data_IF_589946546434
#
_entry.id   IF_589946546434
#
_cell.length_a   1.000
_cell.length_b   1.000
_cell.length_c   1.000
_cell.angle_alpha   90.00
_cell.angle_beta   90.00
_cell.angle_gamma   90.00
#
_symmetry.space_group_name_H-M   'P 1'
#
loop_
_entity.id
_entity.type
_entity.pdbx_description
1 polymer ?
#
# COMPACT_ATOMS: atom_id res chain seq x y z
N UNK A 1 -7.98 -13.94 -15.40
CA UNK A 1 -8.46 -12.81 -14.82
C UNK A 1 -7.27 -11.93 -13.84
N UNK A 2 -6.84 -10.97 -14.04
CA UNK A 2 -6.33 -10.08 -13.14
C UNK A 2 -7.34 -9.52 -12.28
N UNK A 3 -7.25 -9.81 -10.91
CA UNK A 3 -8.00 -8.76 -10.20
C UNK A 3 -7.14 -7.51 -9.68
N UNK A 4 -6.67 -6.55 -10.26
CA UNK A 4 -5.74 -5.78 -10.19
C UNK A 4 -6.42 -4.49 -10.89
N UNK A 5 -6.12 -3.54 -9.91
CA UNK A 5 -6.66 -1.82 -9.73
C UNK A 5 -5.86 -1.61 -9.41
N UNK A 6 -5.78 0.31 -9.49
CA UNK A 6 -4.88 1.04 -8.76
C UNK A 6 -5.96 1.80 -8.17
N UNK A 7 -5.76 2.54 -7.39
CA UNK A 7 -6.40 3.57 -6.10
C UNK A 7 -6.03 5.28 -6.90
N UNK A 8 -7.01 5.25 -7.03
CA UNK A 8 -7.41 7.06 -7.37
C UNK A 8 -6.57 7.63 -6.07
N UNK A 9 -5.46 8.87 -6.86
CA UNK A 9 -4.63 9.41 -5.79
C UNK A 9 -5.54 10.94 -5.30
N UNK A 10 -6.41 11.27 -5.87
CA UNK A 10 -7.27 12.06 -5.37
C UNK A 10 -8.44 11.62 -4.62
N UNK A 11 -8.27 10.39 -4.05
CA UNK A 11 -9.79 9.45 -3.48
C UNK A 11 -9.17 9.68 -1.82
N UNK A 12 -10.02 9.91 -0.95
CA UNK A 12 -9.90 9.55 0.38
C UNK A 12 -9.17 8.51 0.79
N UNK A 13 -9.63 7.34 0.09
CA UNK A 13 -8.96 6.26 0.24
C UNK A 13 -7.57 6.10 0.03
N UNK A 14 -6.87 6.94 -0.98
CA UNK A 14 -5.54 6.81 -0.91
C UNK A 14 -4.83 7.82 0.18
N UNK A 15 -5.50 8.86 0.80
CA UNK A 15 -4.77 9.42 1.89
C UNK A 15 -5.14 8.65 2.96
N UNK A 16 -6.09 8.08 3.21
CA UNK A 16 -6.44 7.21 4.54
C UNK A 16 -5.08 5.64 4.29
N UNK A 17 -5.04 5.61 2.96
CA UNK A 17 -4.47 3.97 3.10
C UNK A 17 -2.82 5.04 3.63
N UNK A 18 -2.28 5.89 2.85
CA UNK A 18 -0.53 6.11 3.24
C UNK A 18 -0.87 6.78 4.48
N UNK A 19 -1.75 6.92 5.09
CA UNK A 19 -1.92 7.53 6.44
C UNK A 19 -1.65 5.94 7.41
N UNK A 20 -2.57 5.20 7.20
CA UNK A 20 -2.35 3.84 7.87
C UNK A 20 -0.65 3.14 7.55
N UNK A 21 0.04 3.20 6.18
CA UNK A 21 1.17 3.17 6.22
C UNK A 21 2.08 3.97 7.21
N UNK A 22 1.79 5.26 6.83
CA UNK A 22 3.09 5.60 7.52
C UNK A 22 2.94 5.42 9.37
N UNK A 23 1.88 4.92 10.05
CA UNK A 23 1.48 4.72 11.39
C UNK A 23 1.60 3.68 12.04
N UNK A 24 2.33 2.37 10.52
CA UNK A 24 2.59 1.36 10.89
C UNK A 24 3.41 0.86 12.28
N UNK A 25 3.30 -0.25 12.89
CA UNK A 25 4.28 -0.38 14.16
C UNK A 25 5.76 -0.53 13.34
N UNK A 26 5.73 -1.25 12.32
CA UNK A 26 6.70 -1.26 11.62
C UNK A 26 7.66 -0.13 11.14
N UNK A 27 6.72 0.83 10.46
CA UNK A 27 7.65 2.05 10.06
C UNK A 27 8.02 2.83 11.20
N UNK A 28 7.46 2.57 12.58
CA UNK A 28 7.78 3.42 13.61
C UNK A 28 9.03 3.03 14.26
N UNK A 29 9.12 1.64 14.33
CA UNK A 29 10.56 0.40 14.15
C UNK A 29 11.84 0.63 14.22
N UNK A 30 11.29 0.34 12.86
CA UNK A 30 12.78 0.81 12.16
C UNK A 30 13.25 2.09 11.56
N UNK A 31 14.69 2.28 12.25
CA UNK A 31 14.99 3.23 12.38
C UNK A 31 15.91 3.51 10.63
N UNK A 32 15.28 5.09 10.67
CA UNK A 32 15.57 4.96 9.03
C UNK A 32 14.88 4.82 7.88
N UNK A 33 13.88 4.34 9.18
CA UNK A 33 12.52 4.50 7.88
C UNK A 33 12.00 5.75 7.82
N UNK A 34 11.45 5.86 6.37
CA UNK A 34 11.08 7.42 6.72
C UNK A 34 9.52 7.37 6.33
N UNK A 35 8.74 8.19 6.93
CA UNK A 35 7.77 8.44 6.61
C UNK A 35 7.53 9.17 5.49
N UNK A 36 7.54 8.77 4.28
CA UNK A 36 7.88 9.42 3.02
C UNK A 36 7.63 8.94 1.69
N UNK A 37 6.87 9.22 0.55
CA UNK A 37 6.62 8.31 -0.26
C UNK A 37 7.77 8.10 -1.00
N UNK A 38 9.21 8.66 -1.11
CA UNK A 38 9.92 8.55 -1.22
C UNK A 38 10.36 7.35 -1.00
N UNK A 39 10.72 6.53 -0.03
CA UNK A 39 10.73 5.39 1.07
C UNK A 39 9.79 4.31 0.58
N UNK A 40 8.26 4.54 0.57
CA UNK A 40 7.11 4.06 0.28
C UNK A 40 6.60 3.88 -1.26
N UNK A 41 6.66 2.85 -1.26
CA UNK A 41 5.55 2.74 -3.03
C UNK A 41 4.08 2.15 -2.75
N UNK A 42 3.22 3.06 -3.87
CA UNK A 42 1.89 2.30 -3.46
C UNK A 42 2.31 1.24 -4.58
N UNK A 43 1.93 -0.23 -4.87
CA UNK A 43 2.22 -1.31 -5.46
C UNK A 43 0.85 -1.48 -6.36
N UNK A 44 -0.18 -1.32 -5.93
CA UNK A 44 -1.87 -1.61 -6.74
C UNK A 44 -2.23 -2.10 -6.05
N UNK A 45 -3.27 -2.52 -6.26
CA UNK A 45 -4.73 -3.03 -5.15
C UNK A 45 -5.12 -4.53 -5.75
N UNK A 46 -5.05 -5.45 -5.07
CA UNK A 46 -5.62 -6.48 -5.99
C UNK A 46 -6.48 -7.05 -4.78
N UNK A 47 -7.33 -8.57 -5.62
CA UNK A 47 -8.19 -9.50 -4.24
C UNK A 47 -6.99 -11.28 -4.39
N UNK A 48 -7.27 -11.66 -3.12
CA UNK A 48 -6.79 -12.54 -2.74
C UNK A 48 -7.85 -13.98 -3.88
N UNK A 49 -7.30 -14.76 -3.94
CA UNK A 49 -8.39 -15.88 -4.33
C UNK A 49 -9.09 -16.53 -3.08
N UNK A 50 -10.12 -16.22 -3.28
CA UNK A 50 -11.39 -16.70 -2.70
C UNK A 50 -11.99 -15.50 -1.41
N UNK A 51 -11.62 -14.38 -1.77
CA UNK A 51 -11.61 -13.21 -0.82
C UNK A 51 -11.96 -12.08 -1.72
N UNK A 52 -13.42 -11.33 -1.72
CA UNK A 52 -13.65 -10.42 -1.90
C UNK A 52 -13.11 -9.30 -1.77
N UNK A 53 -12.32 -8.87 -0.53
CA UNK A 53 -11.72 -7.62 -0.26
C UNK A 53 -10.55 -7.48 -1.19
N UNK A 54 -10.46 -6.19 -1.37
CA UNK A 54 -9.40 -5.24 -1.59
C UNK A 54 -8.20 -5.20 -1.09
N UNK A 55 -7.09 -5.14 -1.48
CA UNK A 55 -6.41 -4.92 -0.40
C UNK A 55 -4.81 -4.12 -1.24
N UNK A 56 -4.65 -2.53 -1.00
CA UNK A 56 -4.01 -2.15 -1.20
C UNK A 56 -2.46 -2.69 -0.88
N UNK A 57 -1.23 -2.58 -2.08
CA UNK A 57 -0.08 -3.32 -1.75
C UNK A 57 0.68 -2.02 -1.70
N UNK A 58 1.33 -1.58 -0.26
CA UNK A 58 3.09 -1.04 -0.48
C UNK A 58 4.04 -1.51 -0.50
N UNK A 59 5.20 -0.94 -0.72
CA UNK A 59 6.21 -1.51 -0.46
C UNK A 59 7.49 -0.31 0.33
N UNK A 60 8.05 -1.19 0.89
CA UNK A 60 9.80 0.08 1.43
C UNK A 60 10.31 -0.36 0.23
N UNK A 61 11.06 0.61 -0.55
CA UNK A 61 11.76 0.36 -1.55
C UNK A 61 13.39 -0.05 -0.91
N UNK A 62 13.85 0.53 0.40
CA UNK A 62 14.44 0.11 0.61
C UNK A 62 15.28 -0.32 2.40
N UNK A 63 15.41 -0.86 2.56
CA UNK A 63 15.67 -1.70 4.15
C UNK A 63 16.50 -1.36 4.81
N UNK A 64 17.19 -0.66 5.26
CA UNK A 64 18.43 -0.04 5.63
C UNK A 64 19.69 -1.34 6.04
N UNK A 65 18.64 -2.40 7.01
CA UNK A 65 19.61 -3.36 7.78
C UNK A 65 19.50 -4.38 6.70
N UNK A 66 18.56 -4.67 5.85
CA UNK A 66 19.04 -5.89 4.84
C UNK A 66 18.64 -5.73 3.37
N UNK A 67 18.65 -4.59 3.30
CA UNK A 67 18.73 -4.61 1.69
C UNK A 67 17.02 -4.97 1.29
N UNK A 68 16.53 -5.91 1.95
CA UNK A 68 15.16 -6.26 1.27
C UNK A 68 14.01 -5.46 1.34
N UNK A 69 13.41 -5.54 0.78
CA UNK A 69 11.86 -4.82 0.40
C UNK A 69 10.89 -5.71 1.69
N UNK A 70 9.91 -4.69 2.26
CA UNK A 70 9.04 -5.03 3.18
C UNK A 70 7.42 -5.07 2.84
N UNK A 71 6.94 -5.07 2.38
CA UNK A 71 5.50 -4.91 2.10
C UNK A 71 4.11 -4.79 3.20
N UNK A 72 3.72 -4.45 2.95
CA UNK A 72 2.24 -3.97 3.75
C UNK A 72 1.29 -4.18 3.14
N UNK A 73 0.18 -5.08 3.42
CA UNK A 73 -1.26 -4.72 2.53
C UNK A 73 -2.55 -4.08 3.44
N UNK A 74 -3.28 -3.21 3.32
CA UNK A 74 -4.42 -2.13 3.71
C UNK A 74 -5.41 -2.87 3.30
N UNK A 75 -6.33 -3.32 4.07
CA UNK A 75 -7.97 -3.90 3.09
C UNK A 75 -8.49 -2.05 2.62
N UNK A 76 -8.84 -2.41 1.43
CA UNK A 76 -9.87 -1.29 0.76
C UNK A 76 -11.25 -1.08 1.44
N UNK A 77 -11.47 0.09 1.84
CA UNK A 77 -13.21 0.43 2.60
C UNK A 77 -13.66 0.85 1.32
N UNK A 78 -13.23 1.50 0.11
CA UNK A 78 -13.64 1.97 -0.60
C UNK A 78 -14.10 1.90 -2.01
N UNK A 79 -14.12 0.67 -1.91
CA UNK A 79 -13.75 0.37 -3.68
C UNK A 79 -14.40 1.27 -4.83
N UNK A 80 -15.12 2.00 -4.96
CA UNK A 80 -15.23 3.31 -5.54
C UNK A 80 -13.78 4.17 -6.24
N UNK A 81 -12.96 3.70 -5.08
CA UNK A 81 -11.38 4.87 -5.60
C UNK A 81 -10.62 4.09 -5.87
N UNK A 82 -11.34 2.72 -6.93
CA UNK A 82 -10.34 1.93 -7.72
C UNK A 82 -10.42 1.67 -8.77
N UNK A 83 -10.08 1.85 -9.84
CA UNK A 83 -9.79 2.32 -11.20
C UNK A 83 -9.17 1.32 -11.72
N UNK A 84 -9.44 0.92 -13.38
CA UNK A 84 -8.65 -0.13 -14.05
C UNK A 84 -7.34 0.60 -14.41
N UNK A 85 -6.55 0.66 -14.62
CA UNK A 85 -5.35 0.99 -15.45
C UNK A 85 -5.20 0.19 -16.77
N UNK A 86 -5.18 1.09 -17.58
CA UNK A 86 -4.97 0.67 -18.93
C UNK A 86 -3.63 0.02 -19.39
#
# INVERSE_FOLDING_TARGET
MANFRCLNRDSEEWHNAWAIVFNTPFTERKRGAVKSYERWQYMGSHQKPDDPTWYHHFRHRYHPQTGQCERIEIPCVDTTALYTPN
#
